data_IF_808588820587
#
_entry.id   IF_808588820587
#
_cell.length_a   1.000
_cell.length_b   1.000
_cell.length_c   1.000
_cell.angle_alpha   90.00
_cell.angle_beta   90.00
_cell.angle_gamma   90.00
#
_symmetry.space_group_name_H-M   'P 1'
#
loop_
_entity.id
_entity.type
_entity.pdbx_description
1 polymer ?
#
# COMPACT_ATOMS: atom_id res chain seq x y z
N UNK A 1 62.81 -82.88 4.02
CA UNK A 1 62.19 -82.02 4.62
C UNK A 1 62.90 -81.02 5.11
N UNK A 2 62.84 -79.87 4.68
CA UNK A 2 63.59 -78.38 5.11
C UNK A 2 62.83 -77.39 6.04
N UNK A 3 63.65 -77.41 7.22
CA UNK A 3 63.51 -76.17 8.73
C UNK A 3 63.02 -74.67 7.79
N UNK A 4 62.40 -74.53 7.81
CA UNK A 4 61.64 -72.93 8.13
C UNK A 4 62.26 -72.48 9.32
N UNK A 5 63.14 -71.46 9.19
CA UNK A 5 63.35 -70.78 10.38
C UNK A 5 63.02 -69.18 10.25
N UNK A 6 62.02 -68.95 11.14
CA UNK A 6 61.51 -67.29 11.86
C UNK A 6 62.62 -66.24 11.85
N UNK A 7 62.31 -65.26 11.29
CA UNK A 7 63.27 -63.94 12.03
C UNK A 7 62.39 -63.61 12.97
N UNK A 8 63.15 -62.70 13.95
CA UNK A 8 62.21 -61.54 15.02
C UNK A 8 61.91 -60.62 14.11
N UNK A 9 60.89 -59.83 14.03
CA UNK A 9 60.66 -58.60 13.57
C UNK A 9 60.79 -57.58 15.15
N UNK A 10 61.73 -56.79 15.07
CA UNK A 10 61.88 -55.48 15.40
C UNK A 10 60.90 -54.39 15.39
N UNK A 11 59.97 -54.26 16.19
CA UNK A 11 59.06 -53.21 16.83
C UNK A 11 59.84 -51.77 16.82
N UNK A 12 59.95 -50.87 15.69
CA UNK A 12 60.68 -49.67 16.02
C UNK A 12 59.57 -48.67 16.77
N UNK A 13 59.73 -48.28 17.59
CA UNK A 13 58.69 -47.16 18.44
C UNK A 13 59.67 -45.76 17.95
N UNK A 14 58.67 -45.25 17.04
CA UNK A 14 58.97 -43.90 16.54
C UNK A 14 58.53 -42.98 17.75
N UNK A 15 59.43 -42.04 18.03
CA UNK A 15 59.42 -41.30 19.20
C UNK A 15 58.24 -40.47 18.72
N UNK A 16 57.54 -39.51 18.86
CA UNK A 16 56.64 -38.53 18.91
C UNK A 16 57.68 -37.02 18.75
N UNK A 17 57.77 -36.30 18.20
CA UNK A 17 58.35 -35.04 18.35
C UNK A 17 57.65 -34.40 19.26
N UNK A 18 58.03 -33.56 20.02
CA UNK A 18 57.69 -32.27 20.89
C UNK A 18 56.50 -31.32 19.92
N UNK A 19 54.96 -31.55 20.25
CA UNK A 19 54.31 -30.05 19.69
C UNK A 19 54.64 -28.98 20.30
N UNK A 20 55.41 -28.13 19.82
CA UNK A 20 55.58 -26.74 19.83
C UNK A 20 54.31 -25.77 19.94
N UNK A 21 53.45 -25.66 21.77
CA UNK A 21 52.75 -24.85 21.54
C UNK A 21 53.02 -23.32 21.47
N UNK A 22 52.66 -22.81 20.37
CA UNK A 22 52.41 -21.30 19.99
C UNK A 22 51.62 -20.77 20.59
N UNK A 23 52.53 -20.22 21.92
CA UNK A 23 51.32 -19.33 23.12
C UNK A 23 50.83 -18.47 21.88
N UNK A 24 49.42 -18.04 21.98
CA UNK A 24 49.05 -16.74 21.30
C UNK A 24 49.57 -15.97 21.90
N UNK A 25 50.43 -14.92 20.96
CA UNK A 25 50.94 -13.77 21.25
C UNK A 25 50.07 -12.83 22.01
N UNK A 26 50.37 -12.27 23.19
CA UNK A 26 49.39 -11.05 23.64
C UNK A 26 49.23 -9.84 23.11
N UNK A 27 48.59 -9.43 22.37
CA UNK A 27 48.08 -8.03 21.95
C UNK A 27 47.89 -7.37 22.85
N UNK A 28 49.42 -6.45 23.32
CA UNK A 28 49.31 -5.32 23.82
C UNK A 28 48.51 -4.18 23.53
N UNK A 29 47.47 -3.87 24.20
CA UNK A 29 46.34 -3.19 23.71
C UNK A 29 46.78 -1.45 23.41
N UNK A 30 48.20 -1.32 24.10
CA UNK A 30 48.77 -0.12 23.59
C UNK A 30 49.52 -0.18 21.45
N UNK A 31 49.55 -1.75 21.20
CA UNK A 31 49.77 -1.90 19.88
C UNK A 31 48.69 -1.59 19.10
N UNK A 32 47.49 -2.28 19.14
CA UNK A 32 46.32 -1.66 19.00
C UNK A 32 45.81 -0.54 18.83
N UNK A 33 45.83 0.31 20.02
CA UNK A 33 46.02 1.91 19.74
C UNK A 33 46.66 2.53 19.01
N UNK A 34 47.83 2.11 18.83
CA UNK A 34 48.99 2.72 17.93
C UNK A 34 48.73 2.48 16.85
N UNK A 35 48.11 1.39 16.32
CA UNK A 35 47.80 0.56 15.07
C UNK A 35 46.75 1.46 14.33
N UNK A 36 45.64 1.30 15.91
CA UNK A 36 44.26 2.53 15.48
C UNK A 36 44.60 4.32 14.96
N UNK A 37 46.05 4.91 15.80
CA UNK A 37 45.81 5.55 15.63
C UNK A 37 46.35 6.28 14.12
N UNK A 38 47.58 5.30 13.80
CA UNK A 38 48.42 5.84 12.49
C UNK A 38 47.11 5.20 11.25
N UNK A 39 46.25 4.32 11.32
CA UNK A 39 45.25 4.68 10.05
C UNK A 39 44.52 5.76 9.92
N UNK A 40 43.68 6.28 11.74
CA UNK A 40 43.13 7.12 11.79
C UNK A 40 44.26 8.53 11.28
N UNK A 41 45.16 9.08 11.69
CA UNK A 41 46.00 9.69 11.47
C UNK A 41 46.56 10.08 9.40
N UNK A 42 46.54 8.38 8.91
CA UNK A 42 46.50 8.58 7.40
C UNK A 42 45.26 8.57 6.90
N UNK A 43 44.15 8.54 7.11
CA UNK A 43 42.78 9.08 7.11
C UNK A 43 42.65 10.30 6.80
N UNK A 44 42.73 10.82 7.59
CA UNK A 44 42.95 12.92 8.28
C UNK A 44 43.87 12.93 6.99
N UNK A 45 45.11 12.47 6.82
CA UNK A 45 46.08 13.10 5.98
C UNK A 45 45.60 13.10 4.67
N UNK A 46 44.60 11.53 4.24
CA UNK A 46 44.39 11.58 3.19
C UNK A 46 43.29 12.18 2.52
N UNK A 47 42.07 12.64 3.71
CA UNK A 47 41.21 13.49 3.21
C UNK A 47 41.37 15.17 2.78
N UNK A 48 42.90 15.31 3.91
CA UNK A 48 43.85 16.79 3.59
C UNK A 48 43.87 16.72 2.50
N UNK A 49 44.74 15.80 2.02
CA UNK A 49 45.44 15.73 0.49
C UNK A 49 44.48 15.81 -0.66
N UNK A 50 43.56 15.24 -0.21
CA UNK A 50 42.03 15.46 -1.62
C UNK A 50 41.97 16.77 -1.21
N UNK A 51 41.59 17.49 -0.51
CA UNK A 51 41.42 18.87 -0.81
C UNK A 51 40.48 19.29 -0.70
N UNK A 52 39.43 18.17 0.03
CA UNK A 52 37.67 18.45 0.11
C UNK A 52 37.35 18.67 1.57
N UNK A 53 36.10 19.23 2.06
CA UNK A 53 35.80 19.46 3.18
C UNK A 53 34.55 18.15 2.68
N UNK A 54 34.64 17.74 3.94
CA UNK A 54 33.86 16.35 4.21
C UNK A 54 32.44 16.16 3.60
N UNK A 55 31.59 17.99 3.29
CA UNK A 55 30.62 18.32 2.84
C UNK A 55 30.85 17.81 1.30
N UNK A 56 31.69 17.53 0.73
CA UNK A 56 31.92 17.60 -1.15
C UNK A 56 31.54 15.60 -1.46
N UNK A 57 32.04 15.43 -0.25
CA UNK A 57 32.03 13.80 -0.17
C UNK A 57 30.93 13.00 -1.13
N UNK A 58 29.73 13.27 -0.14
CA UNK A 58 28.75 13.18 -0.90
C UNK A 58 28.24 13.14 -1.99
N UNK A 59 28.45 14.47 -2.76
CA UNK A 59 28.02 14.87 -4.24
C UNK A 59 29.43 14.09 -5.16
N UNK A 60 30.81 13.83 -4.67
CA UNK A 60 31.55 13.19 -5.92
C UNK A 60 31.21 11.67 -5.55
N UNK A 61 30.68 11.19 -4.71
CA UNK A 61 30.23 9.47 -4.29
C UNK A 61 28.68 9.26 -5.47
N UNK A 62 28.01 10.26 -5.20
CA UNK A 62 27.10 10.86 -6.16
C UNK A 62 27.34 10.48 -7.79
N UNK A 63 28.24 11.79 -8.42
CA UNK A 63 28.43 11.38 -9.78
C UNK A 63 29.16 10.39 -10.45
N UNK A 64 30.11 9.95 -9.38
CA UNK A 64 30.78 8.45 -9.86
C UNK A 64 29.78 7.60 -9.78
N UNK A 65 28.94 7.28 -8.89
CA UNK A 65 27.72 6.31 -9.03
C UNK A 65 26.94 6.48 -10.39
N UNK A 66 26.77 7.83 -10.59
CA UNK A 66 25.70 8.06 -12.05
C UNK A 66 26.42 7.26 -12.74
N UNK A 67 27.94 7.81 -13.06
CA UNK A 67 28.45 8.08 -14.34
C UNK A 67 29.04 6.21 -14.38
N UNK A 68 29.14 5.44 -13.52
CA UNK A 68 29.05 3.80 -13.67
C UNK A 68 28.23 3.48 -13.80
N UNK A 69 26.62 3.95 -13.27
CA UNK A 69 25.25 3.41 -13.95
C UNK A 69 24.45 3.57 -15.15
N UNK A 70 25.32 4.25 -15.55
CA UNK A 70 24.89 4.75 -17.02
C UNK A 70 26.37 4.42 -18.57
N UNK A 71 27.08 3.53 -17.74
CA UNK A 71 27.78 2.82 -18.45
C UNK A 71 27.53 1.35 -18.48
N UNK A 72 26.95 1.22 -17.26
CA UNK A 72 26.39 -0.23 -17.33
C UNK A 72 24.81 -0.27 -17.57
N UNK A 73 24.62 0.59 -18.23
CA UNK A 73 23.23 0.37 -18.68
C UNK A 73 21.79 0.57 -17.65
N UNK A 74 22.41 1.45 -16.51
CA UNK A 74 21.25 0.95 -14.90
C UNK A 74 20.46 1.95 -15.20
N UNK A 75 19.86 2.78 -15.93
CA UNK A 75 19.28 3.93 -15.87
C UNK A 75 17.81 4.33 -16.06
N UNK A 76 17.61 5.00 -15.95
CA UNK A 76 15.55 4.96 -16.10
C UNK A 76 15.88 5.80 -17.68
N UNK A 77 15.10 5.16 -18.98
CA UNK A 77 14.85 5.25 -20.07
C UNK A 77 13.86 5.26 -20.57
N UNK A 78 13.09 4.65 -19.85
CA UNK A 78 11.32 4.40 -20.01
C UNK A 78 10.59 4.28 -18.86
N UNK A 79 9.44 5.36 -18.78
CA UNK A 79 8.41 5.51 -17.83
C UNK A 79 7.31 5.12 -18.09
N UNK A 80 6.55 4.02 -18.14
CA UNK A 80 5.35 3.21 -18.85
C UNK A 80 4.71 3.45 -17.37
N UNK A 81 3.06 4.23 -18.07
CA UNK A 81 1.95 4.42 -17.01
C UNK A 81 1.26 3.22 -17.17
N UNK A 82 0.33 2.39 -16.61
CA UNK A 82 -0.85 1.47 -17.05
C UNK A 82 -1.53 1.75 -16.05
N UNK A 83 -3.29 1.70 -16.60
CA UNK A 83 -4.03 1.26 -15.89
C UNK A 83 -5.16 2.32 -16.20
N UNK A 84 -4.84 3.44 -16.17
CA UNK A 84 -5.73 4.22 -17.08
C UNK A 84 -6.36 4.67 -18.40
N UNK A 85 -6.34 3.30 -19.02
CA UNK A 85 -7.27 3.47 -20.62
C UNK A 85 -6.23 4.28 -21.67
N UNK A 86 -7.17 4.59 -22.50
CA UNK A 86 -6.54 5.65 -23.65
C UNK A 86 -6.57 7.16 -23.07
N UNK A 87 -6.51 7.34 -21.82
CA UNK A 87 -6.63 8.60 -21.10
C UNK A 87 -4.98 8.99 -21.31
N UNK A 88 -4.77 9.10 -22.53
CA UNK A 88 -3.05 10.07 -22.59
C UNK A 88 -2.66 11.45 -21.80
N UNK A 89 -3.99 12.16 -21.91
CA UNK A 89 -3.39 13.72 -20.66
C UNK A 89 -3.34 13.35 -19.38
N UNK A 90 -4.51 12.39 -18.92
CA UNK A 90 -4.15 11.47 -17.39
C UNK A 90 -2.79 11.18 -17.14
N UNK A 91 -2.43 10.14 -18.69
CA UNK A 91 -0.97 9.19 -18.21
C UNK A 91 0.25 10.34 -18.43
N UNK A 92 0.02 11.23 -18.70
CA UNK A 92 0.76 12.53 -19.17
C UNK A 92 1.20 13.19 -17.92
N UNK A 93 0.14 13.61 -17.06
CA UNK A 93 0.16 14.18 -16.07
C UNK A 93 0.63 13.45 -14.79
N UNK A 94 0.45 12.21 -14.50
CA UNK A 94 0.64 11.13 -13.58
C UNK A 94 2.58 10.90 -13.85
N UNK A 95 2.93 10.64 -15.11
CA UNK A 95 4.50 10.82 -15.55
C UNK A 95 5.21 11.95 -15.04
N UNK A 96 4.40 13.31 -15.20
CA UNK A 96 5.17 14.32 -14.98
C UNK A 96 5.23 14.93 -13.21
N UNK A 97 4.37 14.55 -12.63
CA UNK A 97 4.15 14.23 -11.44
C UNK A 97 5.59 12.86 -10.66
N UNK A 98 5.63 12.24 -11.47
CA UNK A 98 6.34 11.17 -11.08
C UNK A 98 7.99 11.59 -10.95
N UNK A 99 8.21 12.75 -11.60
CA UNK A 99 9.07 13.62 -11.48
C UNK A 99 10.72 12.87 -11.51
N UNK A 100 10.35 11.92 -12.58
CA UNK A 100 11.69 10.69 -13.06
C UNK A 100 12.38 11.47 -13.71
N UNK A 101 13.58 11.91 -13.98
CA UNK A 101 14.38 12.53 -15.06
C UNK A 101 15.06 10.81 -15.73
N UNK A 102 14.92 11.39 -17.30
CA UNK A 102 15.35 10.42 -17.96
C UNK A 102 16.94 9.95 -18.38
N UNK A 103 17.47 8.98 -17.63
CA UNK A 103 19.08 8.92 -17.33
C UNK A 103 19.38 8.86 -16.07
N UNK A 104 17.92 9.32 -15.28
CA UNK A 104 18.05 9.40 -13.84
C UNK A 104 18.62 7.69 -13.68
N UNK A 105 19.89 7.69 -11.99
CA UNK A 105 20.29 6.45 -12.32
C UNK A 105 19.22 5.16 -11.52
N UNK A 106 19.22 4.11 -11.71
CA UNK A 106 17.84 3.25 -11.22
C UNK A 106 17.71 2.74 -10.01
N UNK A 107 18.95 3.12 -9.00
CA UNK A 107 19.00 3.17 -7.44
C UNK A 107 18.09 4.61 -6.78
N UNK A 108 17.90 5.36 -7.50
CA UNK A 108 17.46 6.77 -6.75
C UNK A 108 16.19 6.74 -7.13
N UNK A 109 15.69 6.13 -8.28
CA UNK A 109 14.51 5.94 -8.72
C UNK A 109 13.58 5.06 -7.46
N UNK A 110 13.21 5.72 -6.66
CA UNK A 110 13.02 5.22 -5.57
C UNK A 110 11.43 5.08 -5.10
N UNK A 111 10.62 3.81 -5.47
CA UNK A 111 9.13 3.81 -5.65
C UNK A 111 8.48 4.36 -4.70
N UNK A 112 8.84 4.60 -3.58
CA UNK A 112 8.26 4.81 -2.61
C UNK A 112 7.63 6.31 -2.31
N UNK A 113 8.94 7.10 -3.34
CA UNK A 113 8.59 8.84 -3.43
C UNK A 113 7.80 8.70 -4.36
N UNK A 114 8.55 8.10 -5.42
CA UNK A 114 7.48 8.40 -6.86
C UNK A 114 5.98 8.16 -6.39
N UNK A 115 5.82 6.93 -5.59
CA UNK A 115 4.26 6.60 -5.76
C UNK A 115 4.07 8.03 -4.54
N UNK A 116 4.26 8.27 -3.88
CA UNK A 116 3.74 9.59 -2.70
C UNK A 116 3.62 10.81 -3.58
N UNK A 117 4.31 11.43 -4.71
CA UNK A 117 4.33 12.24 -5.52
C UNK A 117 3.28 12.18 -6.46
N UNK A 118 2.81 11.06 -7.08
CA UNK A 118 1.99 10.51 -7.60
C UNK A 118 -0.05 10.74 -6.84
N UNK A 119 0.34 9.42 -5.94
CA UNK A 119 -0.76 9.80 -5.01
C UNK A 119 -1.67 11.19 -5.22
N UNK A 120 -0.08 12.52 -4.27
CA UNK A 120 -0.66 13.80 -4.30
C UNK A 120 -1.38 14.31 -4.90
N UNK A 121 -1.01 13.86 -6.22
CA UNK A 121 -1.80 14.80 -7.29
C UNK A 121 -3.31 14.74 -7.24
N UNK A 122 -3.84 13.36 -6.63
CA UNK A 122 -5.39 12.99 -6.60
C UNK A 122 -5.97 12.87 -7.62
N UNK A 123 -5.06 12.88 -8.94
CA UNK A 123 -5.59 12.55 -9.92
C UNK A 123 -5.94 10.60 -10.18
N UNK A 124 -5.46 10.01 -9.49
CA UNK A 124 -5.22 8.57 -9.61
C UNK A 124 -5.24 8.27 -8.01
N UNK A 125 -5.67 6.81 -8.16
CA UNK A 125 -6.05 5.79 -7.06
C UNK A 125 -5.17 4.52 -7.11
N UNK A 126 -4.82 3.96 -6.05
CA UNK A 126 -4.36 2.15 -6.24
C UNK A 126 -2.76 2.26 -6.79
N UNK A 127 -2.32 3.92 -6.55
CA UNK A 127 -1.12 3.37 -7.21
C UNK A 127 0.27 2.82 -6.41
N UNK A 128 1.03 1.85 -7.72
CA UNK A 128 1.66 0.95 -7.63
C UNK A 128 2.95 0.82 -8.43
N UNK A 129 4.41 1.26 -7.69
CA UNK A 129 5.30 1.41 -8.72
C UNK A 129 6.33 0.12 -8.60
N UNK A 130 7.23 -0.10 -9.75
CA UNK A 130 7.90 -1.48 -9.59
C UNK A 130 8.76 -0.51 -10.66
N UNK A 131 10.42 -1.04 -10.47
CA UNK A 131 11.41 -0.73 -11.07
C UNK A 131 11.68 -2.39 -11.81
N UNK A 132 11.45 -2.11 -12.88
CA UNK A 132 11.96 -3.46 -13.93
C UNK A 132 13.11 -2.84 -14.26
N UNK A 133 14.08 -3.90 -14.18
CA UNK A 133 15.67 -3.67 -14.83
C UNK A 133 15.66 -4.04 -15.65
N UNK A 134 16.64 -3.61 -17.05
CA UNK A 134 17.69 -2.38 -16.34
C UNK A 134 17.49 -1.19 -16.05
N UNK A 135 16.22 -0.63 -17.04
CA UNK A 135 16.18 0.63 -17.66
C UNK A 135 14.97 1.24 -17.45
N UNK A 136 13.67 0.17 -16.92
CA UNK A 136 12.27 1.06 -16.74
C UNK A 136 11.32 0.82 -15.82
N UNK A 137 10.66 2.30 -15.43
CA UNK A 137 9.65 2.37 -14.03
C UNK A 137 8.37 2.08 -14.82
N UNK A 138 7.76 1.41 -14.19
CA UNK A 138 6.22 1.02 -14.69
C UNK A 138 5.45 1.60 -13.18
N UNK A 139 4.55 2.26 -13.61
CA UNK A 139 3.65 3.12 -12.74
C UNK A 139 2.31 2.81 -12.58
N UNK A 140 1.26 1.46 -12.25
CA UNK A 140 0.35 1.31 -12.49
C UNK A 140 -0.67 2.04 -11.47
N UNK A 141 -1.62 2.71 -11.74
CA UNK A 141 -2.94 3.26 -11.35
C UNK A 141 -4.18 3.47 -11.85
N UNK A 142 -5.06 3.94 -11.10
CA UNK A 142 -6.51 3.45 -11.27
C UNK A 142 -6.71 5.20 -11.58
N UNK A 143 -7.90 5.77 -12.69
CA UNK A 143 -8.35 6.84 -13.21
C UNK A 143 -9.10 6.93 -11.31
N UNK A 144 -8.75 8.30 -10.58
CA UNK A 144 -10.07 8.93 -9.56
C UNK A 144 -11.07 9.24 -10.17
N UNK A 145 -12.00 8.42 -9.60
CA UNK A 145 -13.32 9.01 -10.39
C UNK A 145 -14.03 8.86 -9.23
N UNK A 146 -15.22 10.07 -9.26
CA UNK A 146 -16.05 10.23 -8.22
C UNK A 146 -17.08 9.03 -8.15
N UNK A 147 -17.31 8.67 -6.67
CA UNK A 147 -18.09 7.44 -6.57
C UNK A 147 -19.33 7.49 -5.49
N UNK A 148 -19.23 8.18 -4.41
CA UNK A 148 -19.89 8.86 -3.66
C UNK A 148 -19.74 10.36 -2.81
N UNK A 149 -21.09 11.19 -2.81
CA UNK A 149 -20.44 11.84 -1.40
C UNK A 149 -20.79 11.57 -0.13
N UNK A 150 -19.35 12.14 0.47
CA UNK A 150 -19.57 11.93 2.01
C UNK A 150 -19.66 12.93 3.05
N UNK A 151 -20.54 12.51 3.57
CA UNK A 151 -20.49 13.80 5.15
C UNK A 151 -19.87 13.74 6.15
N UNK A 152 -18.74 14.32 6.48
CA UNK A 152 -17.90 14.33 7.08
C UNK A 152 -17.86 14.61 8.53
N UNK A 153 -19.80 15.17 9.30
CA UNK A 153 -19.88 15.39 9.87
C UNK A 153 -20.05 17.48 10.42
N UNK A 154 -19.28 17.76 9.07
CA UNK A 154 -19.36 19.31 8.80
C UNK A 154 -19.69 19.62 7.69
N UNK A 155 -19.26 19.02 6.31
CA UNK A 155 -19.42 19.32 5.01
C UNK A 155 -19.53 17.98 4.20
N UNK A 156 -19.97 18.20 3.01
CA UNK A 156 -20.07 17.20 2.05
C UNK A 156 -18.90 17.26 1.25
N UNK A 157 -18.03 16.14 1.21
CA UNK A 157 -16.70 15.81 0.48
C UNK A 157 -16.91 14.84 -0.64
N UNK A 158 -16.08 14.74 -1.93
CA UNK A 158 -16.26 13.71 -2.87
C UNK A 158 -15.49 12.56 -2.73
N UNK A 159 -15.90 11.10 -2.59
CA UNK A 159 -15.18 10.13 -2.32
C UNK A 159 -15.14 9.60 -3.71
N UNK A 160 -13.75 9.12 -3.96
CA UNK A 160 -13.49 8.28 -5.04
C UNK A 160 -14.10 6.55 -4.97
N UNK A 161 -14.11 5.54 -5.72
CA UNK A 161 -14.73 4.35 -5.36
C UNK A 161 -13.91 3.68 -4.18
N UNK A 162 -12.73 4.18 -4.08
CA UNK A 162 -11.31 3.21 -2.46
C UNK A 162 -11.58 4.11 -1.33
N UNK A 163 -12.70 5.11 -1.68
CA UNK A 163 -13.03 5.98 -0.10
C UNK A 163 -12.08 7.31 0.53
N UNK A 164 -11.12 7.70 -1.19
CA UNK A 164 -10.10 8.48 -0.79
C UNK A 164 -11.00 10.14 -1.08
N UNK A 165 -11.16 10.81 -0.25
CA UNK A 165 -11.62 12.40 -0.49
C UNK A 165 -10.77 12.98 -2.30
N UNK A 166 -11.40 13.78 -2.72
CA UNK A 166 -10.79 14.69 -3.72
C UNK A 166 -11.49 15.75 -3.77
N UNK A 167 -10.90 16.35 -3.14
CA UNK A 167 -11.03 17.85 -2.45
C UNK A 167 -11.25 18.99 -3.45
N UNK A 168 -10.47 18.69 -4.79
CA UNK A 168 -10.60 19.26 -5.82
C UNK A 168 -12.08 19.48 -6.40
N UNK A 169 -13.22 18.61 -6.15
CA UNK A 169 -14.42 18.46 -6.67
C UNK A 169 -15.42 18.89 -5.67
N UNK A 170 -16.07 20.08 -6.34
CA UNK A 170 -16.68 20.48 -5.89
C UNK A 170 -18.46 19.37 -5.83
N UNK A 171 -18.47 19.18 -4.51
CA UNK A 171 -20.07 18.45 -4.48
C UNK A 171 -21.36 18.67 -5.47
N UNK A 172 -21.06 19.42 -4.96
CA UNK A 172 -22.62 20.28 -5.83
C UNK A 172 -22.36 19.45 -7.40
N UNK A 173 -21.44 19.77 -8.16
CA UNK A 173 -21.44 19.15 -9.68
C UNK A 173 -21.66 17.48 -9.53
N UNK A 174 -22.16 16.61 -8.50
CA UNK A 174 -22.18 15.06 -8.16
C UNK A 174 -23.49 14.99 -7.13
N UNK A 175 -24.41 15.67 -7.36
CA UNK A 175 -25.53 15.65 -6.60
C UNK A 175 -26.54 13.95 -7.24
N UNK A 176 -26.07 13.46 -7.99
CA UNK A 176 -26.95 12.23 -8.38
C UNK A 176 -25.72 11.45 -7.87
N UNK A 177 -24.53 10.90 -7.33
CA UNK A 177 -24.06 10.21 -6.24
C UNK A 177 -24.50 9.66 -5.24
N UNK A 178 -24.54 8.80 -4.72
CA UNK A 178 -25.17 8.01 -3.45
C UNK A 178 -24.22 8.53 -2.44
N UNK A 179 -25.53 9.22 -1.18
CA UNK A 179 -25.17 9.99 -0.39
C UNK A 179 -24.82 9.28 0.82
N UNK A 180 -24.08 9.14 1.60
CA UNK A 180 -23.48 8.71 2.70
C UNK A 180 -22.76 9.23 4.07
N UNK A 181 -23.22 9.21 5.06
CA UNK A 181 -22.79 9.66 6.18
C UNK A 181 -22.07 8.46 7.25
N UNK A 182 -21.29 9.80 8.34
CA UNK A 182 -20.70 8.55 9.82
C UNK A 182 -19.58 7.89 9.04
N UNK A 183 -18.53 7.95 10.45
CA UNK A 183 -17.39 7.46 10.72
C UNK A 183 -16.93 5.92 9.56
N UNK A 184 -15.95 5.70 8.95
CA UNK A 184 -15.47 4.66 8.40
C UNK A 184 -16.73 4.51 7.12
N UNK A 185 -17.49 5.13 6.58
CA UNK A 185 -18.34 5.14 5.67
C UNK A 185 -17.63 5.17 4.11
N UNK A 186 -16.61 5.95 3.94
CA UNK A 186 -16.01 5.79 2.97
C UNK A 186 -15.38 4.62 2.51
N UNK A 187 -14.43 3.85 3.97
CA UNK A 187 -13.93 2.81 3.31
C UNK A 187 -14.49 1.32 3.13
N UNK A 188 -15.89 1.91 3.42
CA UNK A 188 -16.92 0.48 3.29
C UNK A 188 -18.25 0.98 2.62
N UNK A 189 -17.90 1.88 1.62
CA UNK A 189 -18.40 2.06 0.94
C UNK A 189 -18.53 1.17 -0.39
N UNK A 190 -17.29 0.42 -1.01
CA UNK A 190 -16.88 -0.41 -1.85
C UNK A 190 -17.63 -1.50 -1.83
N UNK A 191 -17.56 -1.97 -0.46
CA UNK A 191 -18.20 -3.46 -0.33
C UNK A 191 -19.67 -3.29 -0.71
N UNK A 192 -20.57 -2.24 -0.08
CA UNK A 192 -22.05 -2.20 -0.04
C UNK A 192 -22.04 -1.39 -1.61
N UNK A 193 -21.57 -0.78 -2.19
CA UNK A 193 -21.68 -0.94 -3.79
C UNK A 193 -21.82 -2.59 -4.31
N UNK A 194 -20.73 -3.06 -3.91
CA UNK A 194 -20.40 -4.22 -4.33
C UNK A 194 -21.92 -5.54 -4.17
N UNK A 195 -22.26 -4.84 -3.03
CA UNK A 195 -23.57 -5.70 -2.51
C UNK A 195 -24.56 -5.50 -3.19
N UNK A 196 -24.70 -3.90 -3.77
CA UNK A 196 -25.96 -3.18 -4.32
C UNK A 196 -26.40 -3.37 -5.37
N UNK A 197 -24.90 -3.74 -6.31
CA UNK A 197 -25.26 -4.38 -7.91
C UNK A 197 -26.23 -5.30 -8.04
N UNK A 198 -26.06 -6.59 -6.96
CA UNK A 198 -27.71 -7.58 -7.41
C UNK A 198 -28.49 -6.84 -7.29
N UNK A 199 -29.04 -5.78 -6.60
CA UNK A 199 -30.36 -5.24 -6.36
C UNK A 199 -30.45 -3.69 -7.16
N UNK A 200 -30.25 -3.68 -8.49
CA UNK A 200 -30.31 -1.83 -8.89
C UNK A 200 -31.49 -1.18 -8.47
N UNK A 201 -32.67 -1.82 -8.30
CA UNK A 201 -34.08 -0.75 -7.83
C UNK A 201 -33.70 -0.50 -6.75
N UNK A 202 -33.16 -1.49 -5.57
CA UNK A 202 -32.90 -0.56 -4.34
C UNK A 202 -32.29 0.11 -4.24
N UNK A 203 -30.62 0.03 -5.26
CA UNK A 203 -30.07 1.21 -5.39
C UNK A 203 -30.10 2.60 -5.79
N UNK A 204 -31.32 2.66 -6.69
CA UNK A 204 -32.05 3.81 -7.28
C UNK A 204 -32.61 4.33 -6.16
N UNK A 205 -33.15 3.28 -5.15
CA UNK A 205 -34.49 4.31 -4.30
C UNK A 205 -33.58 4.65 -2.54
N UNK A 206 -31.87 4.32 -2.58
CA UNK A 206 -31.36 4.78 -1.67
C UNK A 206 -31.01 6.53 -1.61
N UNK A 207 -31.26 7.40 -0.81
CA UNK A 207 -31.07 8.51 -0.59
C UNK A 207 -29.71 8.93 0.18
N UNK A 208 -29.48 8.45 1.47
CA UNK A 208 -28.60 8.46 2.50
C UNK A 208 -27.91 6.93 3.06
N UNK A 209 -26.71 6.37 2.92
CA UNK A 209 -26.48 5.71 3.56
C UNK A 209 -25.59 5.82 4.82
N UNK A 210 -25.87 5.86 5.94
CA UNK A 210 -25.48 6.06 7.24
C UNK A 210 -25.12 4.97 7.79
N UNK A 211 -23.58 5.03 8.12
CA UNK A 211 -22.51 4.20 8.37
C UNK A 211 -22.81 4.60 10.21
N UNK A 212 -23.49 2.61 10.60
CA UNK A 212 -23.27 2.81 12.11
C UNK A 212 -22.10 2.36 13.16
N UNK A 213 -21.73 2.84 14.05
CA UNK A 213 -20.64 2.54 14.83
C UNK A 213 -19.29 1.23 13.56
N UNK A 214 -19.12 2.18 12.68
CA UNK A 214 -18.54 1.40 11.91
C UNK A 214 -18.46 -0.28 11.38
N UNK A 215 -19.85 -0.97 11.21
CA UNK A 215 -20.03 -2.03 11.39
C UNK A 215 -20.79 -2.36 10.37
N UNK A 216 -22.18 -1.56 10.33
CA UNK A 216 -23.31 -1.72 10.17
C UNK A 216 -23.69 -0.52 8.92
N UNK A 217 -24.96 -0.42 8.24
CA UNK A 217 -25.48 0.20 7.34
C UNK A 217 -26.83 0.62 7.99
N UNK A 218 -27.53 1.89 8.11
CA UNK A 218 -28.98 2.10 7.79
C UNK A 218 -29.10 3.15 6.48
N UNK A 219 -29.85 2.35 5.56
CA UNK A 219 -30.21 2.73 4.73
C UNK A 219 -31.10 3.79 4.47
N UNK A 220 -31.57 5.35 4.25
CA UNK A 220 -32.47 6.27 3.89
C UNK A 220 -32.56 6.01 2.73
N UNK A 221 -34.30 5.46 2.68
CA UNK A 221 -34.94 5.26 0.98
C UNK A 221 -35.08 6.97 0.77
N UNK A 222 -35.87 6.94 -0.39
CA UNK A 222 -35.92 8.23 -0.64
C UNK A 222 -37.44 8.72 -0.76
N UNK A 223 -37.96 7.42 0.08
CA UNK A 223 -39.54 7.76 0.30
C UNK A 223 -39.86 8.02 1.82
N UNK A 224 -38.76 8.25 2.28
CA UNK A 224 -37.98 8.29 4.00
C UNK A 224 -38.06 7.21 4.69
N UNK A 225 -38.19 5.90 4.24
CA UNK A 225 -38.17 4.71 4.76
C UNK A 225 -36.56 4.15 5.53
N UNK A 226 -36.36 3.81 6.66
CA UNK A 226 -34.93 3.42 6.54
C UNK A 226 -34.93 1.51 6.87
N UNK A 227 -33.91 1.27 5.86
CA UNK A 227 -33.33 0.02 6.05
C UNK A 227 -32.32 0.04 7.18
N UNK A 228 -32.54 -0.60 8.57
CA UNK A 228 -31.64 -1.04 9.10
C UNK A 228 -30.79 -2.89 8.77
N UNK A 229 -29.83 -2.08 8.40
CA UNK A 229 -28.91 -3.76 7.78
C UNK A 229 -28.39 -4.24 8.78
N UNK A 230 -27.76 -5.67 8.45
CA UNK A 230 -27.11 -6.16 9.76
C UNK A 230 -25.70 -5.40 9.43
N UNK A 231 -24.46 -6.16 10.40
CA UNK A 231 -23.30 -6.39 10.33
C UNK A 231 -22.64 -6.59 8.79
N UNK A 232 -21.78 -5.90 8.28
CA UNK A 232 -20.87 -6.22 7.04
C UNK A 232 -20.62 -7.69 6.86
N UNK A 233 -20.23 -8.18 7.80
CA UNK A 233 -19.90 -9.99 7.18
C UNK A 233 -21.42 -10.47 6.93
N UNK A 234 -22.80 -9.99 7.20
CA UNK A 234 -23.60 -10.63 7.17
C UNK A 234 -24.73 -9.73 6.20
N UNK A 235 -23.93 -8.62 5.58
CA UNK A 235 -25.19 -7.58 4.69
C UNK A 235 -25.88 -8.47 3.36
N UNK A 236 -24.82 -9.56 3.19
CA UNK A 236 -25.39 -9.86 1.71
C UNK A 236 -26.57 -10.90 2.24
N UNK A 237 -26.66 -11.89 3.16
CA UNK A 237 -27.62 -12.36 3.69
C UNK A 237 -28.85 -11.33 3.87
N UNK A 238 -28.43 -10.25 4.56
CA UNK A 238 -29.21 -9.23 4.92
C UNK A 238 -30.28 -8.53 3.56
N UNK A 239 -29.41 -8.26 2.61
CA UNK A 239 -29.99 -8.05 1.50
C UNK A 239 -30.77 -9.27 0.51
N UNK A 240 -29.76 -10.09 0.76
CA UNK A 240 -31.16 -11.16 0.34
C UNK A 240 -32.89 -11.07 0.55
N UNK A 241 -32.16 -11.52 2.19
CA UNK A 241 -33.57 -11.15 2.27
C UNK A 241 -34.86 -10.63 1.64
N UNK A 242 -34.61 -9.27 0.98
CA UNK A 242 -35.16 -8.00 0.89
C UNK A 242 -35.56 -8.60 -0.96
N UNK A 243 -34.70 -9.47 -1.70
CA UNK A 243 -35.55 -10.01 -2.64
C UNK A 243 -36.52 -11.60 -2.24
N UNK A 244 -36.90 -11.87 -1.48
CA UNK A 244 -38.27 -12.28 -0.98
C UNK A 244 -39.53 -11.96 -1.20
N UNK A 245 -40.53 -12.10 -2.06
CA UNK A 245 -41.54 -10.83 -2.20
C UNK A 245 -42.31 -10.87 -1.30
N UNK A 246 -42.60 -11.26 -0.19
CA UNK A 246 -43.23 -10.55 1.18
C UNK A 246 -42.13 -9.76 1.59
N UNK A 247 -40.78 -9.70 1.93
CA UNK A 247 -40.25 -8.51 2.26
C UNK A 247 -39.91 -7.44 1.23
N UNK A 248 -40.07 -7.70 -0.08
CA UNK A 248 -40.00 -6.50 -0.83
C UNK A 248 -41.36 -5.82 -1.01
N UNK A 249 -42.63 -6.58 -0.89
CA UNK A 249 -43.85 -5.61 -0.64
C UNK A 249 -43.85 -5.24 0.31
N UNK A 250 -43.23 -5.12 1.65
CA UNK A 250 -42.83 -4.31 2.44
C UNK A 250 -42.22 -2.79 2.37
N UNK A 251 -41.47 -2.88 1.59
CA UNK A 251 -40.83 -1.52 0.51
C UNK A 251 -41.55 -0.80 -0.09
N UNK A 252 -42.76 -1.10 -0.43
CA UNK A 252 -43.91 -0.74 -1.23
C UNK A 252 -45.27 0.04 0.02
N UNK A 253 -44.81 -0.17 1.05
CA UNK A 253 -45.81 -0.15 1.87
C UNK A 253 -45.86 1.37 2.57
N UNK A 254 -46.85 2.35 2.56
CA UNK A 254 -46.87 3.86 2.79
C UNK A 254 -46.72 3.98 4.40
N UNK A 255 -47.20 3.34 4.95
CA UNK A 255 -47.46 2.99 6.63
C UNK A 255 -46.15 2.67 7.58
N UNK A 256 -44.85 2.57 6.83
CA UNK A 256 -43.91 1.69 7.42
C UNK A 256 -43.00 3.10 7.98
N UNK A 257 -42.12 3.27 8.96
CA UNK A 257 -41.20 4.20 8.92
C UNK A 257 -39.73 3.86 8.61
N UNK A 258 -40.02 2.36 9.43
CA UNK A 258 -38.44 1.62 9.37
C UNK A 258 -38.20 -0.20 9.06
N UNK A 259 -37.62 -0.94 8.31
CA UNK A 259 -37.82 -2.36 8.22
C UNK A 259 -36.09 -2.73 8.73
N UNK A 260 -36.32 -3.50 9.81
CA UNK A 260 -34.83 -4.07 10.26
C UNK A 260 -34.74 -5.53 9.77
N UNK A 261 -33.85 -5.86 9.10
CA UNK A 261 -33.00 -7.03 8.44
C UNK A 261 -32.02 -7.62 9.68
N UNK A 262 -31.46 -7.18 10.12
CA UNK A 262 -30.46 -7.12 11.21
C UNK A 262 -30.57 -8.26 12.23
N UNK A 263 -31.89 -8.94 12.31
CA UNK A 263 -32.07 -10.05 12.78
C UNK A 263 -32.07 -11.50 11.91
N UNK A 264 -31.44 -12.25 11.42
CA UNK A 264 -31.34 -13.70 11.00
C UNK A 264 -32.59 -14.33 10.24
N UNK A 265 -33.42 -14.27 11.06
CA UNK A 265 -34.52 -15.81 11.67
C UNK A 265 -35.57 -14.51 11.30
N UNK A 266 -35.66 -13.20 11.25
CA UNK A 266 -37.20 -12.53 11.25
C UNK A 266 -36.52 -10.86 10.46
N UNK A 267 -37.95 -10.12 9.77
CA UNK A 267 -37.42 -8.88 9.61
C UNK A 267 -38.70 -8.13 10.37
N UNK A 268 -38.09 -7.36 11.07
CA UNK A 268 -39.27 -6.04 12.16
C UNK A 268 -39.21 -5.01 11.67
N UNK A 269 -40.62 -4.96 11.61
CA UNK A 269 -41.13 -3.65 10.91
C UNK A 269 -41.67 -2.69 12.33
N UNK A 270 -41.60 -0.91 11.88
CA UNK A 270 -41.67 -0.41 12.68
C UNK A 270 -42.65 0.85 11.93
N UNK A 271 -43.93 0.82 12.59
CA UNK A 271 -44.90 2.21 11.58
C UNK A 271 -44.33 3.03 11.68
N UNK A 272 -44.60 4.20 11.24
CA UNK A 272 -44.88 5.14 11.00
C UNK A 272 -45.88 6.05 12.01
N UNK A 273 -45.67 6.80 12.90
CA UNK A 273 -45.96 7.52 14.25
C UNK A 273 -46.74 8.74 13.58
N UNK A 274 -47.92 8.17 13.47
CA UNK A 274 -48.68 9.57 13.38
C UNK A 274 -48.11 10.99 14.10
N UNK A 275 -47.69 11.97 13.69
CA UNK A 275 -47.44 13.03 14.75
C UNK A 275 -48.62 14.13 14.73
N UNK A 276 -49.62 13.49 15.89
CA UNK A 276 -50.49 14.44 16.35
C UNK A 276 -50.57 15.99 16.90
#
# INVERSE_FOLDING_TARGET
MPKVKSKPSASGRKKAAPVEIVEPAESNLSSVLLGLAIVLGLLITLTALLGGSIFKLEQRWSNTVDSVSRHLGVSVQTVEVRGLGDNADLSRRVRDAAMIVSGENMFRADPYRIRQRVEATQLVTNVRVYRLWPDAVVIHADAAMPSALWFDGESWQVVDRFGEIMPDRPPRLYSDLIRIAGAGAPDALRYLKEQLLEDPDLAARIDVGYRISNQRWNLKLTDGKILKLPHDRDLATGLEKLRRQDVRDLLGRSNLASIDLRLIDRVVVSPEQETS
#
